data_IF_783606532580
#
_entry.id   IF_783606532580
#
_cell.length_a   1.000
_cell.length_b   1.000
_cell.length_c   1.000
_cell.angle_alpha   90.00
_cell.angle_beta   90.00
_cell.angle_gamma   90.00
#
_symmetry.space_group_name_H-M   'P 1'
#
loop_
_entity.id
_entity.type
_entity.pdbx_description
1 polymer ?
#
# COMPACT_ATOMS: atom_id res chain seq x y z
N UNK A 1 13.76 -7.78 -10.33
CA UNK A 1 11.94 -7.49 -10.38
C UNK A 1 12.04 -6.26 -10.76
N UNK A 2 11.82 -5.51 -11.20
CA UNK A 2 11.23 -3.99 -11.01
C UNK A 2 10.52 -3.65 -9.75
N UNK A 3 10.42 -2.57 -9.21
CA UNK A 3 10.22 -1.84 -8.28
C UNK A 3 8.99 -1.15 -8.44
N UNK A 4 8.03 -1.65 -8.14
CA UNK A 4 6.69 -0.77 -8.34
C UNK A 4 5.05 -1.15 -7.64
N UNK A 5 4.53 -0.11 -7.14
CA UNK A 5 3.42 0.34 -6.50
C UNK A 5 2.28 0.88 -6.94
N UNK A 6 1.00 -0.65 -7.17
CA UNK A 6 -0.06 -0.49 -7.98
C UNK A 6 -1.55 -0.36 -6.60
N UNK A 7 -2.53 0.83 -7.11
CA UNK A 7 -3.29 0.83 -6.35
C UNK A 7 -4.53 1.09 -7.22
N UNK A 8 -5.56 0.88 -6.29
CA UNK A 8 -6.53 0.66 -6.79
C UNK A 8 -7.98 0.79 -5.52
N UNK A 9 -9.10 1.36 -6.02
CA UNK A 9 -10.10 1.71 -4.76
C UNK A 9 -11.27 1.36 -6.05
N UNK A 10 -11.86 0.11 -5.28
CA UNK A 10 -13.46 -0.07 -5.91
C UNK A 10 -14.26 -0.44 -4.82
N UNK A 11 -15.16 -0.50 -4.79
CA UNK A 11 -16.21 -0.82 -4.03
C UNK A 11 -15.83 -0.32 -2.29
N UNK A 12 -15.41 0.68 -2.06
CA UNK A 12 -15.00 0.90 -0.42
C UNK A 12 -13.75 -0.25 -0.16
N UNK A 13 -13.14 -0.72 -1.22
CA UNK A 13 -12.35 -1.09 -0.86
C UNK A 13 -10.61 -0.95 -1.55
N UNK A 14 -9.77 -0.85 -0.71
CA UNK A 14 -8.22 -0.92 -1.27
C UNK A 14 -7.70 -1.45 -1.40
N UNK A 15 -7.09 -1.55 -2.82
CA UNK A 15 -5.76 -2.51 -2.89
C UNK A 15 -4.79 -1.66 -3.84
N UNK A 16 -3.74 -2.41 -2.68
CA UNK A 16 -2.68 -2.16 -2.64
C UNK A 16 -1.41 -3.02 -3.18
N UNK A 17 -0.44 -3.06 -3.91
CA UNK A 17 0.40 -3.99 -4.56
C UNK A 17 1.87 -3.46 -4.60
N UNK A 18 1.95 -4.20 -3.59
CA UNK A 18 3.41 -4.03 -4.00
C UNK A 18 4.55 -5.11 -4.56
N UNK A 19 5.65 -4.79 -5.39
CA UNK A 19 6.68 -5.45 -6.65
C UNK A 19 7.88 -4.90 -5.92
N UNK A 20 9.12 -6.35 -5.81
CA UNK A 20 10.43 -5.73 -5.76
C UNK A 20 11.08 -5.09 -4.52
N UNK A 21 11.92 -4.23 -4.54
CA UNK A 21 12.29 -3.80 -3.67
C UNK A 21 11.53 -2.44 -3.56
N UNK A 22 10.56 -2.17 -2.15
CA UNK A 22 10.24 -1.10 -1.91
C UNK A 22 10.38 0.21 -0.94
N UNK A 23 11.28 1.17 -1.55
CA UNK A 23 11.98 2.15 -0.64
C UNK A 23 11.57 3.35 -0.37
N UNK A 24 11.80 4.00 0.12
CA UNK A 24 11.33 5.65 0.43
C UNK A 24 11.36 6.39 -0.92
N UNK A 25 12.16 6.20 -1.83
CA UNK A 25 11.57 6.76 -3.54
C UNK A 25 10.24 6.47 -4.28
N UNK A 26 10.04 5.07 -3.62
CA UNK A 26 8.46 4.90 -4.04
C UNK A 26 7.32 5.17 -2.99
N UNK A 27 7.66 5.61 -1.79
CA UNK A 27 6.74 5.83 -0.77
C UNK A 27 6.39 7.09 -0.67
N UNK A 28 6.76 8.92 -1.34
CA UNK A 28 6.40 9.84 -1.30
C UNK A 28 4.50 9.99 -1.74
N UNK A 29 4.51 9.52 -3.18
CA UNK A 29 3.03 9.35 -3.82
C UNK A 29 2.32 8.38 -3.47
N UNK A 30 2.85 7.31 -2.24
CA UNK A 30 1.63 6.46 -1.74
C UNK A 30 1.30 7.15 -0.85
N UNK A 31 2.02 7.68 -0.02
CA UNK A 31 1.41 8.23 0.92
C UNK A 31 0.74 9.40 1.12
N UNK A 32 0.72 9.91 0.16
CA UNK A 32 -0.48 11.34 -0.04
C UNK A 32 -1.51 10.86 -0.52
N UNK A 33 -1.14 10.01 -1.49
CA UNK A 33 -2.23 8.88 -1.89
C UNK A 33 -3.07 9.05 -0.98
N UNK A 34 -2.66 7.60 0.28
CA UNK A 34 -3.91 6.86 1.09
C UNK A 34 -4.08 8.09 1.95
N UNK A 35 -3.25 8.95 2.27
CA UNK A 35 -3.73 10.02 3.65
C UNK A 35 -4.77 10.65 3.10
N UNK A 36 -4.48 11.14 1.99
CA UNK A 36 -5.98 12.52 1.36
C UNK A 36 -7.00 11.59 1.15
N UNK A 37 -6.89 9.91 0.72
CA UNK A 37 -7.80 9.09 1.12
C UNK A 37 -8.40 9.06 2.29
N UNK A 38 -8.17 9.05 3.00
CA UNK A 38 -8.33 9.22 4.35
C UNK A 38 -9.17 10.32 4.92
N UNK A 39 -8.46 11.82 4.49
CA UNK A 39 -8.66 12.92 4.96
C UNK A 39 -10.28 12.90 3.93
N UNK A 40 -11.09 12.75 3.33
CA UNK A 40 -12.07 12.45 2.42
C UNK A 40 -12.59 12.53 3.11
N UNK A 41 -13.04 11.23 4.11
CA UNK A 41 -13.90 10.90 5.30
C UNK A 41 -15.00 9.58 4.78
N UNK A 42 -14.84 9.38 3.45
CA UNK A 42 -15.61 8.09 3.54
C UNK A 42 -14.96 6.91 3.62
N UNK A 43 -16.35 6.15 3.87
CA UNK A 43 -16.10 4.50 4.48
C UNK A 43 -15.19 3.76 3.30
N UNK A 44 -14.01 3.28 4.58
CA UNK A 44 -13.52 2.08 3.84
C UNK A 44 -13.47 0.54 4.54
N UNK A 45 -14.43 -0.45 3.69
CA UNK A 45 -14.90 -1.26 4.25
C UNK A 45 -13.12 -2.31 4.23
N UNK A 46 -12.45 -2.43 3.39
CA UNK A 46 -11.00 -3.12 3.94
C UNK A 46 -10.14 -2.56 2.81
N UNK A 47 -8.87 -2.70 3.65
CA UNK A 47 -7.43 -2.18 2.99
C UNK A 47 -6.96 -2.99 2.87
N UNK A 48 -6.29 -4.13 1.64
CA UNK A 48 -5.57 -4.95 1.09
C UNK A 48 -4.18 -4.66 0.55
N UNK A 49 -3.15 -5.62 1.06
CA UNK A 49 -1.69 -4.95 0.47
C UNK A 49 -1.55 -6.19 0.43
N UNK A 50 -1.12 -6.32 -0.92
CA UNK A 50 -0.70 -7.47 -1.44
C UNK A 50 1.00 -7.88 -1.29
N UNK A 51 1.71 -8.09 -0.87
CA UNK A 51 3.50 -8.34 -0.64
C UNK A 51 3.73 -9.88 -1.18
N UNK A 52 2.96 -10.76 -1.84
CA UNK A 52 3.56 -11.80 -2.06
C UNK A 52 4.47 -11.71 -3.42
N UNK A 53 5.19 -10.43 -4.05
CA UNK A 53 5.80 -10.41 -5.18
C UNK A 53 7.10 -9.11 -4.33
N UNK A 54 6.82 -8.56 -3.07
CA UNK A 54 7.70 -8.15 -2.57
C UNK A 54 9.20 -8.86 -2.12
N UNK A 55 10.62 -8.30 -2.67
CA UNK A 55 11.71 -8.66 -2.22
C UNK A 55 12.39 -8.12 -1.40
N UNK A 56 12.23 -7.04 -0.68
CA UNK A 56 12.96 -6.01 0.39
C UNK A 56 11.83 -4.98 0.56
N UNK A 57 11.65 -4.29 2.00
CA UNK A 57 11.25 -3.07 1.75
C UNK A 57 11.56 -2.66 3.50
N UNK A 58 12.16 -1.27 3.13
CA UNK A 58 12.79 -0.42 4.47
C UNK A 58 11.95 -0.27 5.28
N UNK A 59 12.67 0.70 6.14
CA UNK A 59 11.12 0.86 7.42
C UNK A 59 10.61 2.07 7.10
N UNK A 60 10.98 2.83 6.01
CA UNK A 60 10.17 3.85 5.64
C UNK A 60 8.84 3.32 4.95
N UNK A 61 9.14 2.56 4.27
CA UNK A 61 7.20 1.77 3.83
C UNK A 61 7.01 1.04 5.18
N UNK A 62 7.49 0.61 5.58
CA UNK A 62 7.01 -0.16 6.48
C UNK A 62 6.06 0.55 7.80
N UNK A 63 6.95 1.57 7.83
CA UNK A 63 6.08 2.62 8.79
C UNK A 63 4.79 3.62 8.29
N UNK A 64 4.73 3.18 7.09
CA UNK A 64 3.47 3.78 6.38
C UNK A 64 2.55 2.54 6.61
N UNK A 65 2.84 1.37 6.56
CA UNK A 65 2.38 0.66 6.71
C UNK A 65 1.31 0.52 8.02
N UNK A 66 2.59 0.38 9.71
CA UNK A 66 1.57 1.22 10.60
C UNK A 66 1.18 2.35 10.35
N UNK A 67 1.60 3.37 9.93
CA UNK A 67 0.52 4.62 9.32
C UNK A 67 -1.25 4.39 9.07
N UNK A 68 -1.16 3.42 8.14
CA UNK A 68 -2.03 3.21 7.31
C UNK A 68 -2.85 2.42 8.60
N UNK A 69 -1.91 1.36 9.16
CA UNK A 69 -3.07 0.80 10.02
C UNK A 69 -3.55 1.61 11.47
N UNK A 70 -3.07 2.78 11.42
CA UNK A 70 -3.51 3.26 12.61
C UNK A 70 -4.78 4.20 12.40
N UNK A 71 -4.69 4.95 11.11
CA UNK A 71 -5.99 5.59 10.47
C UNK A 71 -6.87 4.57 10.19
N UNK A 72 -6.79 3.29 10.06
CA UNK A 72 -7.62 2.77 9.21
C UNK A 72 -8.49 2.06 11.03
N UNK A 73 -7.69 1.82 11.91
CA UNK A 73 -8.53 1.30 13.26
C UNK A 73 -9.42 2.66 13.86
N UNK A 74 -8.62 4.43 13.79
CA UNK A 74 -9.47 5.17 14.18
C UNK A 74 -10.35 5.35 13.27
N UNK A 75 -10.42 5.39 12.53
CA UNK A 75 -11.35 5.88 11.44
C UNK A 75 -12.71 4.65 11.08
N UNK A 76 -12.12 3.81 11.06
CA UNK A 76 -13.29 2.45 10.26
C UNK A 76 -13.37 1.31 11.52
N UNK A 77 -12.31 1.66 12.41
CA UNK A 77 -12.38 0.58 13.84
C UNK A 77 -12.28 -0.87 13.17
N UNK A 78 -10.74 -0.79 12.09
CA UNK A 78 -10.37 -2.34 11.67
C UNK A 78 -9.18 -1.65 11.20
N UNK A 79 -8.41 -3.28 11.12
CA UNK A 79 -7.26 -3.40 10.51
C UNK A 79 -6.58 -3.02 9.29
N UNK A 80 -5.71 -3.18 8.80
CA UNK A 80 -5.04 -2.96 7.56
C UNK A 80 -5.58 -4.69 7.32
N UNK A 81 -4.99 -5.44 6.06
CA UNK A 81 -4.93 -6.79 5.77
C UNK A 81 -3.86 -6.58 5.13
N UNK A 82 -3.02 -7.62 5.24
CA UNK A 82 -1.22 -8.29 4.35
C UNK A 82 -1.84 -9.59 3.85
N UNK A 83 -1.63 -9.31 2.64
CA UNK A 83 -2.22 -10.60 1.69
C UNK A 83 -1.00 -11.19 1.54
N UNK A 84 -0.74 -12.26 1.93
CA UNK A 84 0.63 -13.04 0.85
C UNK A 84 1.74 -13.24 1.02
N UNK A 85 1.70 -12.20 2.39
CA UNK A 85 3.53 -11.41 2.52
C UNK A 85 4.11 -12.73 2.20
N UNK A 86 5.38 -12.20 1.27
CA UNK A 86 6.73 -13.35 0.57
C UNK A 86 7.25 -13.29 1.91
N UNK A 87 8.21 -14.57 2.21
CA UNK A 87 8.98 -15.17 3.36
C UNK A 87 10.00 -13.62 3.81
N UNK A 88 10.52 -13.17 2.75
CA UNK A 88 11.24 -11.88 2.84
C UNK A 88 10.41 -11.04 3.77
N UNK A 89 9.19 -10.30 3.02
CA UNK A 89 8.72 -9.21 4.05
C UNK A 89 7.95 -9.50 5.19
N UNK A 90 7.85 -10.84 5.87
CA UNK A 90 7.43 -11.29 6.52
C UNK A 90 8.35 -11.10 7.45
N UNK A 91 9.40 -11.46 7.27
CA UNK A 91 10.71 -11.52 8.46
C UNK A 91 10.72 -10.60 8.25
N UNK A 92 10.91 -9.04 7.80
CA UNK A 92 10.82 -8.18 8.14
C UNK A 92 10.07 -7.96 9.09
N UNK A 93 8.59 -7.68 8.54
CA UNK A 93 7.60 -7.55 9.42
C UNK A 93 7.28 -7.70 10.93
N UNK A 94 8.07 -9.29 11.15
CA UNK A 94 8.19 -9.34 12.44
C UNK A 94 9.40 -9.00 13.02
N UNK A 95 10.28 -8.35 12.15
CA UNK A 95 11.80 -7.91 13.11
C UNK A 95 11.06 -6.49 13.45
N UNK A 96 9.79 -5.86 13.16
CA UNK A 96 9.44 -4.17 13.52
C UNK A 96 8.51 -4.36 14.62
N UNK A 97 8.22 -5.96 14.91
CA UNK A 97 6.73 -6.36 15.79
C UNK A 97 5.53 -5.61 14.84
N UNK A 98 5.29 -5.88 13.33
CA UNK A 98 4.19 -5.00 12.70
C UNK A 98 3.18 -6.59 12.26
N UNK A 99 3.58 -7.80 12.43
CA UNK A 99 2.61 -8.65 12.27
C UNK A 99 1.49 -8.71 13.40
N UNK A 100 2.12 -8.44 15.02
CA UNK A 100 0.99 -8.70 15.91
C UNK A 100 -0.09 -7.17 16.02
N UNK A 101 0.36 -6.13 14.61
CA UNK A 101 -0.40 -4.77 14.54
C UNK A 101 -1.37 -5.16 13.32
N UNK A 102 -1.40 -6.26 12.54
CA UNK A 102 -1.98 -5.76 11.50
C UNK A 102 -2.43 -7.50 11.38
N UNK A 103 -3.87 -7.65 10.19
CA UNK A 103 -4.56 -8.89 9.84
C UNK A 103 -3.64 -9.29 8.98
N UNK A 104 -3.18 -10.65 8.33
CA UNK A 104 -2.44 -11.23 7.47
C UNK A 104 -3.50 -12.45 7.15
N UNK A 105 -3.24 -12.68 5.32
CA UNK A 105 -4.08 -13.78 5.38
C UNK A 105 -3.46 -14.55 4.11
N UNK A 106 -3.22 -15.72 4.03
CA UNK A 106 -2.04 -16.30 3.80
C UNK A 106 -2.90 -17.19 2.27
N UNK A 107 -3.80 -16.97 2.11
CA UNK A 107 -4.86 -17.27 1.26
C UNK A 107 -4.81 -16.00 -0.29
N UNK A 108 -4.95 -16.32 -1.27
CA UNK A 108 -5.15 -15.25 -2.48
C UNK A 108 -6.60 -14.56 -2.12
N UNK A 109 -6.36 -13.53 -2.51
CA UNK A 109 -7.30 -12.33 -2.35
C UNK A 109 -7.69 -11.87 -3.92
N UNK A 110 -8.65 -11.65 -4.78
CA UNK A 110 -8.89 -11.23 -6.17
C UNK A 110 -8.83 -9.74 -5.78
N UNK A 111 -7.82 -9.32 -6.70
CA UNK A 111 -7.24 -8.36 -7.16
C UNK A 111 -7.91 -7.63 -8.29
N UNK A 112 -8.12 -6.40 -8.62
CA UNK A 112 -8.67 -5.83 -10.14
C UNK A 112 -7.58 -5.85 -10.55
N UNK A 113 -8.05 -6.06 -12.18
CA UNK A 113 -6.84 -6.21 -12.98
C UNK A 113 -6.18 -4.37 -13.82
N UNK A 114 -7.09 -3.70 -13.34
CA UNK A 114 -6.72 -2.33 -13.87
C UNK A 114 -6.35 -1.29 -12.67
N UNK A 115 -5.25 -1.97 -11.78
CA UNK A 115 -4.99 -1.35 -11.31
C UNK A 115 -3.75 -0.40 -11.64
N UNK A 116 -3.57 0.98 -11.30
CA UNK A 116 -3.06 2.02 -11.62
C UNK A 116 -1.32 2.02 -10.81
N UNK A 117 -0.38 2.10 -11.66
CA UNK A 117 1.19 2.28 -11.38
C UNK A 117 1.41 3.60 -11.01
N UNK A 118 1.48 3.50 -9.40
CA UNK A 118 1.60 4.77 -8.89
C UNK A 118 3.11 5.71 -9.36
N UNK A 119 3.87 4.61 -9.27
CA UNK A 119 5.19 5.48 -10.48
C UNK A 119 5.42 5.83 -11.81
N UNK A 120 4.48 5.46 -12.85
CA UNK A 120 4.40 5.73 -14.23
C UNK A 120 2.84 6.63 -13.86
N UNK A 121 2.43 6.40 -13.07
CA UNK A 121 1.18 7.96 -12.93
C UNK A 121 1.95 9.14 -12.48
N UNK A 122 2.63 8.99 -11.50
CA UNK A 122 3.51 10.10 -11.33
C UNK A 122 4.52 10.53 -12.23
N UNK A 123 5.22 9.76 -12.96
CA UNK A 123 5.95 10.65 -14.27
C UNK A 123 5.33 11.38 -15.08
N UNK A 124 4.16 10.35 -15.92
CA UNK A 124 2.47 11.00 -16.59
C UNK A 124 1.93 12.64 -15.59
N UNK A 125 1.67 12.35 -14.60
CA UNK A 125 1.28 13.33 -14.26
C UNK A 125 2.38 14.43 -13.91
N UNK A 126 3.71 14.37 -13.57
CA UNK A 126 4.47 15.55 -13.44
C UNK A 126 4.87 16.16 -14.69
N UNK A 127 4.59 15.43 -16.72
CA UNK A 127 4.48 15.70 -17.51
C UNK A 127 3.31 17.08 -17.64
N UNK A 128 2.31 16.09 -17.61
CA UNK A 128 0.92 16.83 -17.71
C UNK A 128 0.88 18.45 -16.48
N UNK A 129 1.51 18.18 -15.32
CA UNK A 129 1.49 19.38 -14.74
C UNK A 129 1.87 20.55 -15.41
N UNK A 130 3.47 20.11 -15.88
CA UNK A 130 4.45 21.49 -16.63
C UNK A 130 3.73 21.56 -17.93
N UNK A 131 3.56 20.80 -18.60
CA UNK A 131 2.09 21.52 -19.94
C UNK A 131 0.58 22.01 -19.29
N UNK A 132 0.47 21.53 -17.91
CA UNK A 132 -0.73 22.78 -17.89
C UNK A 132 -0.83 23.68 -17.30
N UNK A 133 0.61 24.05 -17.35
CA UNK A 133 1.10 25.61 -16.31
C UNK A 133 2.18 26.19 -17.29
#
# INVERSE_FOLDING_TARGET
MPEALYYKEENQRIYLKGEGHITAILCADLRELVFSRFEQGEAIETFYIDLSDCDYMDSTFMGLLVGFNKRMLKLMKKRITIVRPSETARGLMEGLGLTSLVDIVDEPVPFPKDMTNINQTKGASVDLLLHSH
#
